data_IF_723921545074
#
_entry.id   IF_723921545074
#
_cell.length_a   1.000
_cell.length_b   1.000
_cell.length_c   1.000
_cell.angle_alpha   90.00
_cell.angle_beta   90.00
_cell.angle_gamma   90.00
#
_symmetry.space_group_name_H-M   'P 1'
#
loop_
_entity.id
_entity.type
_entity.pdbx_description
1 polymer ?
#
# COMPACT_ATOMS: atom_id res chain seq x y z
N UNK A 1 -10.95 -43.21 -6.47
CA UNK A 1 -12.40 -42.28 -6.87
C UNK A 1 -12.72 -42.27 -8.43
N UNK A 2 -12.02 -41.04 -9.04
CA UNK A 2 -12.37 -40.81 -9.97
C UNK A 2 -12.25 -41.64 -11.40
N UNK A 3 -11.00 -42.29 -10.71
CA UNK A 3 -10.33 -43.29 -12.34
C UNK A 3 -11.55 -44.59 -11.75
N UNK A 4 -12.37 -45.32 -10.61
CA UNK A 4 -12.70 -46.08 -10.42
C UNK A 4 -13.92 -45.84 -10.84
N UNK A 5 -15.10 -44.62 -10.80
CA UNK A 5 -16.25 -44.07 -11.37
C UNK A 5 -16.01 -44.79 -12.81
N UNK A 6 -15.16 -44.11 -13.33
CA UNK A 6 -14.53 -44.44 -15.07
C UNK A 6 -14.87 -45.79 -15.35
N UNK A 7 -13.88 -47.05 -14.62
CA UNK A 7 -13.82 -48.47 -14.61
C UNK A 7 -15.29 -48.82 -14.68
N UNK A 8 -15.81 -48.24 -13.36
CA UNK A 8 -17.39 -49.31 -13.09
C UNK A 8 -18.15 -48.58 -14.18
N UNK A 9 -18.28 -47.44 -14.76
CA UNK A 9 -18.71 -46.62 -15.65
C UNK A 9 -18.72 -47.92 -17.25
N UNK A 10 -17.18 -47.87 -17.59
CA UNK A 10 -16.61 -48.59 -18.40
C UNK A 10 -17.91 -49.85 -18.87
N UNK A 11 -17.69 -50.77 -17.23
CA UNK A 11 -17.93 -52.06 -17.02
C UNK A 11 -19.86 -52.34 -17.53
N UNK A 12 -20.66 -50.95 -16.92
CA UNK A 12 -21.94 -50.85 -16.98
C UNK A 12 -22.01 -51.16 -18.22
N UNK A 13 -21.40 -50.20 -19.42
CA UNK A 13 -21.48 -50.54 -20.62
C UNK A 13 -21.57 -51.57 -21.12
N UNK A 14 -20.19 -52.89 -20.96
CA UNK A 14 -20.36 -53.78 -21.50
C UNK A 14 -21.69 -54.53 -20.64
N UNK A 15 -22.18 -55.15 -19.68
CA UNK A 15 -23.04 -55.48 -19.05
C UNK A 15 -24.69 -55.08 -19.60
N UNK A 16 -24.56 -53.70 -20.27
CA UNK A 16 -25.64 -53.39 -21.21
C UNK A 16 -25.93 -54.03 -21.92
N UNK A 17 -24.83 -53.87 -22.91
CA UNK A 17 -24.45 -54.39 -24.26
C UNK A 17 -24.69 -56.59 -24.29
N UNK A 18 -24.31 -57.02 -22.92
CA UNK A 18 -24.96 -58.03 -23.05
C UNK A 18 -25.70 -58.54 -22.44
N UNK A 19 -26.63 -57.58 -22.36
CA UNK A 19 -28.59 -57.41 -21.37
C UNK A 19 -28.23 -58.34 -20.04
N UNK A 20 -27.32 -58.21 -19.35
CA UNK A 20 -27.29 -58.58 -18.01
C UNK A 20 -27.40 -57.43 -17.07
N UNK A 21 -28.91 -57.11 -17.08
CA UNK A 21 -29.75 -55.50 -16.41
C UNK A 21 -29.28 -55.85 -14.77
N UNK A 22 -29.66 -56.95 -13.78
CA UNK A 22 -29.42 -57.14 -12.97
C UNK A 22 -28.19 -56.76 -12.17
N UNK A 23 -26.93 -57.07 -13.27
CA UNK A 23 -25.28 -56.67 -12.82
C UNK A 23 -25.28 -54.96 -12.56
N UNK A 24 -25.38 -54.74 -14.02
CA UNK A 24 -25.52 -53.39 -14.50
C UNK A 24 -26.04 -52.45 -13.25
N UNK A 25 -27.27 -52.92 -12.63
CA UNK A 25 -28.32 -51.95 -11.99
C UNK A 25 -27.39 -52.20 -10.57
N UNK A 26 -26.53 -53.20 -10.21
CA UNK A 26 -25.85 -53.29 -8.97
C UNK A 26 -24.46 -52.51 -8.88
N UNK A 27 -23.98 -52.37 -10.18
CA UNK A 27 -22.97 -51.16 -10.56
C UNK A 27 -23.07 -50.03 -10.41
N UNK A 28 -24.35 -49.79 -11.10
CA UNK A 28 -24.64 -48.05 -11.11
C UNK A 28 -24.80 -47.67 -9.31
N UNK A 29 -25.52 -48.45 -8.48
CA UNK A 29 -25.51 -48.59 -7.11
C UNK A 29 -24.24 -48.10 -6.62
N UNK A 30 -23.09 -48.69 -7.20
CA UNK A 30 -22.22 -48.92 -6.84
C UNK A 30 -21.40 -47.28 -7.28
N UNK A 31 -21.75 -47.19 -8.52
CA UNK A 31 -21.07 -45.36 -9.50
C UNK A 31 -21.96 -44.84 -8.66
N UNK A 32 -23.65 -44.37 -8.05
CA UNK A 32 -23.84 -43.81 -7.19
C UNK A 32 -23.38 -43.49 -5.93
N UNK A 33 -22.42 -44.67 -4.94
CA UNK A 33 -21.71 -44.39 -3.98
C UNK A 33 -20.31 -43.46 -4.01
N UNK A 34 -19.96 -43.76 -5.19
CA UNK A 34 -18.54 -43.35 -5.83
C UNK A 34 -18.71 -41.82 -6.20
N UNK A 35 -20.09 -41.66 -6.48
CA UNK A 35 -20.27 -40.06 -6.89
C UNK A 35 -20.34 -39.59 -5.36
N UNK A 36 -21.07 -39.94 -5.12
CA UNK A 36 -21.45 -39.54 -3.59
C UNK A 36 -20.25 -39.01 -2.63
N UNK A 37 -19.00 -40.14 -2.61
CA UNK A 37 -17.56 -39.96 -2.07
C UNK A 37 -16.69 -39.02 -2.77
N UNK A 38 -16.89 -38.67 -3.91
CA UNK A 38 -16.05 -37.90 -5.03
C UNK A 38 -16.55 -36.55 -4.24
N UNK A 39 -18.26 -36.22 -4.28
CA UNK A 39 -18.70 -35.30 -3.73
C UNK A 39 -18.33 -34.21 -2.31
N UNK A 40 -17.99 -35.18 -1.76
CA UNK A 40 -18.02 -35.08 -0.41
C UNK A 40 -16.39 -34.68 0.02
N UNK A 41 -15.64 -35.23 -1.09
CA UNK A 41 -13.97 -35.11 -0.84
C UNK A 41 -14.04 -33.44 -1.86
N UNK A 42 -14.50 -33.72 -2.52
CA UNK A 42 -14.38 -32.06 -3.58
C UNK A 42 -14.72 -31.16 -2.28
N UNK A 43 -15.77 -31.09 -1.56
CA UNK A 43 -16.33 -29.79 -0.44
C UNK A 43 -14.91 -29.96 0.48
N UNK A 44 -14.56 -31.17 0.95
CA UNK A 44 -13.65 -31.32 1.96
C UNK A 44 -12.36 -30.55 1.54
N UNK A 45 -11.56 -30.95 -0.20
CA UNK A 45 -10.53 -30.09 -0.79
C UNK A 45 -10.82 -28.68 -0.63
N UNK A 46 -11.98 -28.48 -1.17
CA UNK A 46 -12.57 -26.87 -1.15
C UNK A 46 -11.94 -26.44 0.22
N UNK A 47 -12.85 -26.67 1.64
CA UNK A 47 -12.35 -26.68 2.99
C UNK A 47 -11.07 -26.25 3.36
N UNK A 48 -10.20 -27.28 3.08
CA UNK A 48 -8.81 -27.22 3.64
C UNK A 48 -8.02 -26.29 2.69
N UNK A 49 -8.41 -25.68 1.42
CA UNK A 49 -7.55 -25.45 0.52
C UNK A 49 -8.08 -23.90 0.91
N UNK A 50 -9.63 -23.44 1.60
CA UNK A 50 -9.18 -22.03 1.86
C UNK A 50 -9.24 -22.03 3.68
N UNK A 51 -8.48 -23.38 4.05
CA UNK A 51 -7.77 -23.20 5.41
C UNK A 51 -6.42 -22.88 5.60
N UNK A 52 -5.53 -23.66 4.45
CA UNK A 52 -4.76 -23.47 4.33
C UNK A 52 -4.41 -22.38 3.54
N UNK A 53 -5.27 -21.82 3.06
CA UNK A 53 -5.12 -20.32 2.56
C UNK A 53 -4.85 -19.24 3.58
N UNK A 54 -6.30 -19.20 4.80
CA UNK A 54 -6.25 -18.51 5.74
C UNK A 54 -4.87 -18.45 6.44
N UNK A 55 -4.53 -19.80 6.47
CA UNK A 55 -2.95 -19.83 7.51
C UNK A 55 -1.88 -19.10 7.09
N UNK A 56 -1.89 -19.65 6.03
CA UNK A 56 -0.38 -19.23 4.39
C UNK A 56 -0.60 -17.76 4.69
N UNK A 57 -1.43 -17.15 4.66
CA UNK A 57 -1.92 -15.81 4.88
C UNK A 57 -1.33 -14.50 6.23
N UNK A 58 -1.63 -15.29 6.89
CA UNK A 58 -1.29 -15.19 8.56
C UNK A 58 0.58 -15.11 8.89
N UNK A 59 1.49 -15.67 7.66
CA UNK A 59 2.80 -16.29 7.91
C UNK A 59 3.35 -15.18 7.32
N UNK A 60 3.95 -14.19 8.52
CA UNK A 60 4.87 -13.15 7.42
C UNK A 60 5.94 -13.25 6.70
N UNK A 61 6.32 -12.18 5.42
CA UNK A 61 7.19 -12.82 4.45
C UNK A 61 8.87 -12.69 4.88
N UNK A 62 9.53 -13.06 4.48
CA UNK A 62 11.13 -13.99 4.62
C UNK A 62 11.76 -12.05 4.73
N UNK A 63 12.02 -11.37 5.57
CA UNK A 63 12.90 -10.28 5.46
C UNK A 63 14.06 -10.63 4.85
N UNK A 64 14.59 -9.20 4.18
CA UNK A 64 16.38 -9.47 3.75
C UNK A 64 17.09 -9.36 4.73
N UNK A 65 17.90 -9.98 4.69
CA UNK A 65 19.27 -10.28 5.51
C UNK A 65 19.93 -8.91 5.71
N UNK A 66 19.92 -7.63 5.35
CA UNK A 66 20.21 -6.05 5.70
C UNK A 66 19.34 -6.18 6.93
N UNK A 67 17.97 -6.47 6.94
CA UNK A 67 17.36 -5.25 7.65
C UNK A 67 17.57 -6.09 9.25
N UNK A 68 17.52 -4.43 10.09
CA UNK A 68 17.87 -4.66 11.22
C UNK A 68 17.22 -5.33 12.56
N UNK A 69 17.68 -6.35 13.43
CA UNK A 69 16.33 -6.52 13.42
C UNK A 69 16.30 -6.03 15.33
N UNK A 70 14.70 -5.75 15.33
CA UNK A 70 14.46 -4.97 16.35
C UNK A 70 13.18 -5.36 16.89
N UNK A 71 12.69 -4.88 18.25
CA UNK A 71 10.99 -5.43 18.59
C UNK A 71 9.90 -4.63 18.16
N UNK A 72 10.40 -3.03 17.65
CA UNK A 72 9.53 -1.92 17.71
C UNK A 72 10.42 -0.47 16.74
N UNK A 73 9.47 0.42 16.36
CA UNK A 73 9.87 1.30 15.44
C UNK A 73 10.96 2.46 16.62
N UNK A 74 11.43 2.16 17.63
CA UNK A 74 12.13 3.09 18.53
C UNK A 74 13.70 1.97 18.42
N UNK A 75 13.88 1.00 17.60
CA UNK A 75 15.01 0.38 16.97
C UNK A 75 15.32 0.75 15.98
N UNK A 76 14.55 1.09 15.08
CA UNK A 76 14.76 1.45 14.01
C UNK A 76 16.45 2.13 13.63
N UNK A 77 17.00 2.29 12.64
CA UNK A 77 18.20 2.55 12.53
C UNK A 77 18.75 3.47 11.35
N UNK A 78 18.84 4.82 11.87
CA UNK A 78 19.29 6.13 11.31
C UNK A 78 20.17 5.77 10.22
N UNK A 79 20.33 5.62 8.71
CA UNK A 79 21.21 5.68 8.16
C UNK A 79 22.20 6.65 7.34
N UNK A 80 21.05 7.88 7.19
CA UNK A 80 21.74 9.01 6.64
C UNK A 80 20.71 9.80 6.31
N UNK A 81 21.46 11.33 6.87
CA UNK A 81 20.76 12.44 6.85
C UNK A 81 21.24 13.39 5.41
N UNK A 82 20.46 14.01 5.08
CA UNK A 82 19.67 14.77 4.04
C UNK A 82 19.78 16.09 4.29
N UNK A 83 20.52 17.00 3.98
CA UNK A 83 20.35 18.47 4.66
C UNK A 83 21.21 19.11 6.07
N UNK A 84 21.15 20.48 6.55
CA UNK A 84 21.45 20.32 7.57
C UNK A 84 19.93 21.33 8.48
N UNK A 85 19.80 19.93 9.77
CA UNK A 85 18.97 20.61 10.40
C UNK A 85 19.10 21.68 11.15
N UNK A 86 18.15 22.69 10.90
CA UNK A 86 18.19 24.46 11.72
C UNK A 86 17.35 24.20 12.70
N UNK A 87 17.94 25.23 13.84
CA UNK A 87 16.81 25.68 14.51
C UNK A 87 17.01 26.98 14.49
N UNK A 88 15.71 27.76 14.21
CA UNK A 88 15.98 29.37 14.18
C UNK A 88 15.52 29.89 15.95
N UNK A 89 16.46 31.09 15.96
CA UNK A 89 16.49 32.04 17.25
C UNK A 89 15.25 32.36 17.86
N UNK A 90 14.02 31.94 17.03
CA UNK A 90 12.44 32.46 17.18
C UNK A 90 11.91 31.31 17.64
N UNK A 91 10.88 31.42 18.19
CA UNK A 91 9.57 30.32 18.06
C UNK A 91 8.85 30.37 16.97
N UNK A 92 8.95 29.08 16.78
CA UNK A 92 7.89 28.37 15.78
C UNK A 92 6.44 27.76 16.01
N UNK A 93 5.68 28.50 15.42
CA UNK A 93 4.31 27.95 15.88
C UNK A 93 4.24 26.75 15.74
N UNK A 94 2.95 26.32 16.47
CA UNK A 94 2.47 25.26 16.34
C UNK A 94 1.65 24.77 14.38
N UNK A 95 1.50 24.11 13.59
CA UNK A 95 1.06 24.11 12.58
C UNK A 95 -0.40 24.42 12.25
N UNK A 96 -1.32 24.18 13.11
CA UNK A 96 -2.02 24.35 12.51
C UNK A 96 -2.59 25.86 13.31
N UNK A 97 -1.71 26.74 14.28
CA UNK A 97 -1.82 27.74 14.15
C UNK A 97 -1.20 29.13 13.13
N UNK A 98 -0.35 28.47 12.56
CA UNK A 98 0.20 28.61 11.20
C UNK A 98 -0.88 28.81 10.07
N UNK A 99 -1.84 27.96 10.04
CA UNK A 99 -2.59 27.60 9.10
C UNK A 99 -3.76 28.11 9.56
N UNK A 100 -4.26 28.59 10.87
CA UNK A 100 -5.38 29.81 10.92
C UNK A 100 -4.54 31.14 10.74
N UNK A 101 -3.50 31.38 10.84
CA UNK A 101 -3.42 32.97 10.05
C UNK A 101 -3.63 33.47 9.07
N UNK A 102 -4.16 32.42 8.02
CA UNK A 102 -4.95 32.54 6.67
C UNK A 102 -6.18 32.27 6.88
N UNK A 103 -6.64 31.38 7.94
CA UNK A 103 -8.09 31.59 7.89
C UNK A 103 -8.32 29.86 6.88
N UNK A 104 -6.71 28.90 7.00
CA UNK A 104 -6.98 27.96 6.35
C UNK A 104 -7.07 26.35 7.00
N UNK A 105 -7.64 26.40 8.17
CA UNK A 105 -8.19 25.21 8.26
C UNK A 105 -9.47 25.78 9.01
N UNK A 106 -10.33 24.66 9.41
CA UNK A 106 -11.83 24.37 9.73
C UNK A 106 -11.73 23.11 10.28
N UNK A 107 -11.32 22.99 11.48
CA UNK A 107 -11.66 21.49 12.21
C UNK A 107 -12.90 21.36 13.11
N UNK A 108 -13.62 22.72 13.25
CA UNK A 108 -14.96 22.57 13.91
C UNK A 108 -16.14 22.40 13.22
N UNK A 109 -16.33 22.68 12.25
CA UNK A 109 -17.18 22.21 10.49
C UNK A 109 -17.15 20.69 10.03
N UNK A 110 -15.68 20.23 10.15
CA UNK A 110 -15.19 19.52 9.95
C UNK A 110 -15.75 18.20 10.79
N UNK A 111 -15.64 18.22 12.36
CA UNK A 111 -16.38 17.84 13.29
C UNK A 111 -17.37 17.51 13.64
N UNK A 112 -18.43 18.55 12.94
CA UNK A 112 -20.10 18.41 12.78
C UNK A 112 -20.21 17.66 11.47
N UNK A 113 -19.51 17.60 10.49
CA UNK A 113 -19.58 16.87 9.02
C UNK A 113 -19.54 15.74 9.27
N UNK A 114 -18.14 15.28 9.74
CA UNK A 114 -17.79 13.97 9.90
C UNK A 114 -17.25 13.50 10.65
N UNK A 115 -17.05 13.77 11.60
CA UNK A 115 -16.25 13.65 12.75
C UNK A 115 -14.48 14.12 13.38
N UNK A 116 -14.57 14.05 14.38
CA UNK A 116 -12.78 14.11 14.96
C UNK A 116 -12.28 13.51 13.82
N UNK A 117 -11.08 13.97 13.57
CA UNK A 117 -9.73 13.44 11.99
C UNK A 117 -10.45 13.57 10.94
N UNK A 118 -10.94 14.93 10.80
CA UNK A 118 -11.55 15.47 9.49
C UNK A 118 -11.11 16.90 9.39
N UNK A 119 -10.66 17.48 8.33
CA UNK A 119 -10.70 18.85 8.13
C UNK A 119 -11.03 19.42 7.07
N UNK A 120 -11.31 20.50 6.63
CA UNK A 120 -11.44 21.78 5.82
C UNK A 120 -10.34 22.67 5.54
N UNK A 121 -9.62 22.13 4.39
CA UNK A 121 -8.44 23.31 3.94
C UNK A 121 -8.91 24.14 3.34
N UNK A 122 -9.19 25.48 3.47
CA UNK A 122 -9.72 26.80 3.16
C UNK A 122 -8.68 27.71 2.14
N UNK A 123 -8.95 28.19 1.17
CA UNK A 123 -8.43 29.31 0.96
C UNK A 123 -6.91 29.20 0.07
N UNK A 124 -5.84 29.97 0.41
CA UNK A 124 -4.45 29.64 -0.12
C UNK A 124 -3.58 28.73 0.78
N UNK A 125 -4.02 27.93 1.37
CA UNK A 125 -4.02 26.88 2.00
C UNK A 125 -4.27 25.95 1.84
N UNK A 126 -5.68 25.74 1.00
CA UNK A 126 -6.08 24.65 0.08
C UNK A 126 -5.21 25.10 -0.98
N UNK A 127 -4.84 25.65 -1.47
CA UNK A 127 -4.10 26.14 -3.06
C UNK A 127 -2.35 25.76 -2.72
N UNK A 128 -2.05 25.54 -1.82
CA UNK A 128 -0.45 25.44 -1.56
C UNK A 128 -0.69 23.68 -1.57
N UNK A 129 -1.47 23.01 -0.44
CA UNK A 129 -1.76 21.49 -0.42
C UNK A 129 -1.74 20.86 -2.11
N UNK A 130 -2.80 21.94 -2.92
CA UNK A 130 -2.89 21.01 -4.42
C UNK A 130 -1.58 21.35 -5.18
N UNK A 131 -0.93 22.50 -4.68
CA UNK A 131 0.15 23.04 -5.86
C UNK A 131 1.65 22.02 -5.46
N UNK A 132 1.71 21.24 -4.10
CA UNK A 132 2.49 19.96 -3.35
C UNK A 132 2.08 19.22 -4.48
N UNK A 133 0.84 18.46 -4.51
CA UNK A 133 0.56 17.60 -5.12
C UNK A 133 0.83 17.51 -6.75
N UNK A 134 0.52 18.48 -7.26
CA UNK A 134 0.77 18.68 -8.64
C UNK A 134 2.18 18.75 -8.93
N UNK A 135 2.73 19.45 -8.21
CA UNK A 135 4.42 18.95 -8.03
C UNK A 135 5.08 18.13 -8.16
N UNK A 136 4.59 17.08 -7.16
CA UNK A 136 4.93 15.29 -6.77
C UNK A 136 4.62 14.77 -8.07
N UNK A 137 3.26 14.90 -8.45
CA UNK A 137 3.05 14.41 -10.06
C UNK A 137 4.13 14.65 -11.20
N UNK A 138 4.08 16.14 -11.36
CA UNK A 138 5.23 16.22 -12.30
C UNK A 138 6.25 15.61 -12.02
N UNK A 139 6.74 15.79 -11.28
CA UNK A 139 7.98 15.26 -10.50
C UNK A 139 8.56 13.94 -10.90
N UNK A 140 7.24 13.65 -10.53
CA UNK A 140 7.49 11.95 -10.69
C UNK A 140 7.39 11.36 -12.19
N UNK A 141 6.62 11.83 -13.32
CA UNK A 141 6.37 12.14 -14.61
C UNK A 141 7.82 12.57 -15.04
N UNK A 142 8.15 13.19 -14.73
CA UNK A 142 9.30 13.97 -15.14
C UNK A 142 10.67 12.86 -14.76
N UNK A 143 10.56 11.87 -13.95
CA UNK A 143 11.18 10.83 -13.63
C UNK A 143 11.05 9.54 -14.23
N UNK A 144 10.17 9.46 -15.48
CA UNK A 144 9.78 8.83 -16.01
C UNK A 144 9.17 7.58 -15.80
N UNK A 145 7.68 8.35 -14.70
CA UNK A 145 6.89 7.18 -14.06
C UNK A 145 5.49 7.47 -14.75
N UNK A 146 4.44 6.37 -14.99
CA UNK A 146 3.46 6.55 -15.78
C UNK A 146 2.58 7.00 -14.82
N UNK A 147 2.04 8.78 -15.24
CA UNK A 147 0.98 9.13 -14.49
C UNK A 147 -0.22 8.29 -14.54
N UNK A 148 -1.62 7.34 -13.18
CA UNK A 148 -2.48 6.71 -13.66
C UNK A 148 -2.98 7.27 -12.71
N UNK A 149 -4.64 7.29 -12.36
CA UNK A 149 -5.73 7.73 -11.47
C UNK A 149 -6.70 6.48 -11.57
N UNK A 150 -6.58 5.95 -10.46
CA UNK A 150 -6.84 4.18 -10.50
C UNK A 150 -8.34 4.45 -9.17
N UNK A 151 -9.08 3.47 -9.35
CA UNK A 151 -10.41 3.50 -8.65
C UNK A 151 -9.89 3.67 -7.06
N UNK A 152 -10.69 4.33 -6.23
CA UNK A 152 -10.51 4.98 -4.98
C UNK A 152 -11.42 3.91 -3.92
N UNK A 153 -12.10 2.86 -4.66
CA UNK A 153 -12.86 1.52 -3.97
C UNK A 153 -12.48 0.29 -4.50
N UNK A 154 -11.66 -0.53 -3.90
CA UNK A 154 -11.73 -1.98 -3.85
C UNK A 154 -11.98 -3.19 -3.52
N UNK A 155 -12.30 -4.38 -3.98
CA UNK A 155 -12.88 -5.59 -3.98
C UNK A 155 -12.04 -6.36 -3.06
N UNK A 156 -12.31 -6.80 -1.63
CA UNK A 156 -12.22 -7.76 -1.12
C UNK A 156 -10.84 -8.87 -1.18
N UNK A 157 -10.89 -9.38 -2.49
CA UNK A 157 -9.58 -10.09 -3.24
C UNK A 157 -8.44 -9.59 -3.77
N UNK A 158 -8.69 -8.05 -3.57
CA UNK A 158 -7.80 -7.15 -4.26
C UNK A 158 -7.25 -6.65 -2.71
N UNK A 159 -7.71 -6.25 -1.42
CA UNK A 159 -7.73 -6.10 -0.01
C UNK A 159 -6.93 -7.19 0.72
N UNK A 160 -7.16 -8.35 0.26
CA UNK A 160 -6.46 -9.57 0.54
C UNK A 160 -4.86 -9.53 0.43
N UNK A 161 -5.10 -9.06 -0.80
CA UNK A 161 -3.85 -9.63 -1.73
C UNK A 161 -2.69 -8.35 -1.47
N UNK A 162 -2.62 -7.42 -1.29
CA UNK A 162 -2.04 -6.51 -0.92
C UNK A 162 -1.33 -5.95 0.42
N UNK A 163 -2.59 -6.56 1.70
CA UNK A 163 -2.17 -6.57 3.19
C UNK A 163 -3.06 -7.62 3.92
N UNK A 164 -2.13 -7.60 5.25
CA UNK A 164 -3.01 -9.06 6.30
C UNK A 164 -4.16 -8.32 6.22
N UNK A 165 -4.57 -9.38 7.05
CA UNK A 165 -5.83 -9.46 6.99
C UNK A 165 -6.00 -8.25 8.72
N UNK A 166 -5.17 -8.41 10.01
CA UNK A 166 -5.38 -7.96 10.77
C UNK A 166 -5.07 -6.00 10.42
N UNK A 167 -4.29 -5.82 9.65
CA UNK A 167 -4.01 -4.39 9.02
C UNK A 167 -5.10 -4.03 8.12
N UNK A 168 -6.21 -5.03 7.51
CA UNK A 168 -7.60 -4.54 6.93
C UNK A 168 -7.77 -4.13 7.84
N UNK A 169 -9.05 -4.73 8.77
CA UNK A 169 -9.95 -4.38 10.05
C UNK A 169 -9.44 -3.29 10.99
N UNK A 170 -7.77 -2.90 11.42
CA UNK A 170 -7.61 -1.81 11.86
C UNK A 170 -7.60 -0.61 11.12
N UNK A 171 -7.37 -0.67 9.24
CA UNK A 171 -7.20 0.46 8.68
C UNK A 171 -8.45 0.95 7.55
N UNK A 172 -8.91 -0.55 7.31
CA UNK A 172 -9.92 0.09 6.29
C UNK A 172 -11.38 0.36 6.22
N UNK A 173 -12.03 1.00 5.48
CA UNK A 173 -13.62 1.78 5.70
C UNK A 173 -14.05 0.40 4.96
N UNK A 174 -14.92 -0.23 5.27
CA UNK A 174 -15.80 -1.14 4.29
C UNK A 174 -17.37 -0.62 4.18
N UNK A 175 -17.76 -0.20 2.73
CA UNK A 175 -19.29 0.02 2.60
C UNK A 175 -19.88 -1.40 2.79
N UNK A 176 -21.06 -0.41 3.38
CA UNK A 176 -22.24 -1.14 3.93
C UNK A 176 -23.07 -1.80 2.76
N UNK A 177 -23.25 -3.26 2.91
CA UNK A 177 -23.75 -3.90 1.87
C UNK A 177 -23.36 -4.32 0.50
N UNK A 178 -22.01 -3.66 0.06
CA UNK A 178 -20.86 -4.25 -0.92
C UNK A 178 -19.83 -4.60 -0.53
N UNK A 179 -19.04 -5.61 -1.57
CA UNK A 179 -18.00 -6.13 -1.33
C UNK A 179 -16.96 -4.69 -2.01
N UNK A 180 -16.77 -3.91 -1.44
CA UNK A 180 -16.10 -2.61 -1.40
C UNK A 180 -15.50 -1.74 -0.42
N UNK A 181 -14.30 -1.42 -0.66
CA UNK A 181 -13.21 -0.73 0.48
C UNK A 181 -12.60 0.35 -0.06
N UNK A 182 -12.72 1.49 0.63
CA UNK A 182 -12.43 2.55 0.15
C UNK A 182 -10.85 2.06 0.84
N UNK A 183 -9.48 2.84 -0.14
CA UNK A 183 -8.58 2.44 -0.19
C UNK A 183 -7.85 3.55 0.90
N UNK A 184 -6.88 3.04 1.37
CA UNK A 184 -5.57 3.29 2.40
C UNK A 184 -4.47 4.39 1.91
N UNK A 185 -4.70 3.77 0.22
CA UNK A 185 -3.30 4.18 -0.35
C UNK A 185 -3.85 3.98 -1.86
N UNK A 186 -3.01 4.58 -2.86
CA UNK A 186 -3.08 4.10 -4.52
C UNK A 186 -2.90 2.88 -4.43
N UNK A 187 -1.75 2.68 -4.07
CA UNK A 187 -0.79 1.45 -3.98
C UNK A 187 -2.03 0.07 -4.10
N UNK A 188 -3.10 0.21 -3.45
CA UNK A 188 -3.90 -1.26 -3.31
C UNK A 188 -4.62 -1.07 -4.75
N UNK A 189 -5.24 -0.01 -5.40
CA UNK A 189 -5.57 -0.32 -6.65
C UNK A 189 -4.12 -0.54 -7.65
N UNK A 190 -3.18 0.36 -7.59
CA UNK A 190 -2.35 0.54 -8.70
C UNK A 190 -1.72 -1.20 -8.97
N UNK A 191 -1.74 -1.67 -8.00
CA UNK A 191 -1.28 -3.07 -7.69
C UNK A 191 -2.16 -4.37 -8.21
N UNK A 192 -3.47 -4.08 -7.30
CA UNK A 192 -4.60 -4.73 -8.13
C UNK A 192 -5.34 -4.61 -9.33
N UNK A 193 -4.54 -3.06 -10.26
CA UNK A 193 -5.03 -3.74 -11.90
C UNK A 193 -4.30 -4.68 -12.62
N UNK A 194 -3.46 -5.13 -11.55
CA UNK A 194 -2.81 -6.83 -13.03
C UNK A 194 -3.10 -7.92 -11.86
N UNK A 195 -4.41 -8.29 -11.11
CA UNK A 195 -4.73 -9.37 -10.68
C UNK A 195 -4.82 -10.32 -11.85
N UNK A 196 -4.18 -11.33 -11.63
CA UNK A 196 -4.43 -12.80 -12.46
C UNK A 196 -3.88 -12.48 -13.66
N UNK A 197 -2.75 -11.20 -13.90
CA UNK A 197 -2.23 -11.02 -14.99
C UNK A 197 -1.09 -11.27 -15.77
N UNK A 198 -0.42 -12.09 -16.65
CA UNK A 198 0.83 -12.18 -17.23
C UNK A 198 1.41 -11.51 -17.82
N UNK A 199 2.10 -10.47 -17.67
CA UNK A 199 3.09 -9.47 -18.24
C UNK A 199 3.74 -9.96 -19.18
N UNK A 200 4.24 -9.45 -20.48
CA UNK A 200 5.62 -9.58 -21.06
C UNK A 200 6.78 -9.07 -20.29
N UNK A 201 7.30 -9.84 -20.84
CA UNK A 201 9.07 -9.83 -19.81
C UNK A 201 9.52 -8.22 -20.24
N UNK A 202 9.33 -8.42 -21.79
CA UNK A 202 10.01 -6.32 -22.43
C UNK A 202 8.97 -5.70 -21.63
N UNK A 203 7.96 -5.45 -20.97
CA UNK A 203 7.56 -4.36 -20.13
C UNK A 203 7.64 -4.28 -18.71
N UNK A 204 8.55 -4.90 -18.48
CA UNK A 204 9.45 -4.68 -17.20
C UNK A 204 10.39 -4.10 -17.25
N UNK A 205 10.71 -3.22 -16.24
CA UNK A 205 10.11 -2.36 -14.84
C UNK A 205 8.80 -1.96 -15.53
N UNK A 206 7.75 -1.69 -15.13
CA UNK A 206 6.31 -1.01 -14.75
C UNK A 206 6.10 -0.15 -14.03
N UNK A 207 6.42 0.73 -14.35
CA UNK A 207 6.68 2.13 -13.02
C UNK A 207 5.37 3.11 -13.19
N UNK A 208 4.69 3.22 -12.03
CA UNK A 208 3.26 4.09 -11.63
C UNK A 208 3.35 4.77 -10.85
N UNK A 209 2.93 6.02 -11.10
CA UNK A 209 2.61 7.20 -10.30
C UNK A 209 1.36 7.67 -9.90
N UNK A 210 0.75 7.77 -8.97
CA UNK A 210 -0.58 7.94 -8.98
C UNK A 210 -1.02 8.98 -7.39
N UNK A 211 -2.34 10.08 -8.15
CA UNK A 211 -2.74 10.85 -6.63
C UNK A 211 -3.75 10.04 -6.10
N UNK A 212 -4.40 9.64 -5.48
CA UNK A 212 -5.00 9.59 -4.64
C UNK A 212 -5.84 9.91 -2.86
N UNK A 213 -6.78 10.58 -2.94
CA UNK A 213 -7.12 10.53 -1.36
C UNK A 213 -6.85 8.88 -0.96
N UNK A 214 -6.75 9.12 0.57
CA UNK A 214 -6.61 8.08 1.23
C UNK A 214 -7.48 8.04 2.66
N UNK A 215 -8.26 6.89 2.63
CA UNK A 215 -8.80 6.44 4.29
C UNK A 215 -8.49 6.02 5.15
N UNK A 216 -8.45 5.84 6.43
CA UNK A 216 -8.11 5.32 7.62
C UNK A 216 -8.66 5.12 8.91
N UNK A 217 -9.08 4.59 9.62
CA UNK A 217 -9.62 4.10 10.32
C UNK A 217 -8.77 4.70 11.77
N UNK A 218 -7.23 4.83 11.20
CA UNK A 218 -6.46 5.12 12.15
C UNK A 218 -6.60 4.32 13.97
N UNK A 219 -7.33 3.29 14.17
CA UNK A 219 -7.23 2.78 15.39
C UNK A 219 -6.46 2.50 16.42
N UNK A 220 -6.49 2.79 17.75
CA UNK A 220 -5.09 3.07 18.55
C UNK A 220 -4.62 4.13 18.50
N UNK A 221 -4.41 5.05 17.79
CA UNK A 221 -3.67 6.17 17.92
C UNK A 221 -4.11 7.34 18.84
N UNK A 222 -4.62 7.09 19.83
CA UNK A 222 -5.05 8.45 20.50
C UNK A 222 -4.28 9.07 21.37
N UNK A 223 -4.16 10.41 21.39
CA UNK A 223 -3.57 11.32 22.07
C UNK A 223 -2.17 12.45 21.76
N UNK A 224 -1.38 11.78 20.67
CA UNK A 224 -0.73 12.76 19.82
C UNK A 224 -1.13 13.70 19.29
N UNK A 225 -1.46 14.97 18.82
CA UNK A 225 -1.69 15.75 18.13
C UNK A 225 -3.19 15.65 17.30
N UNK A 226 -4.18 15.38 18.74
CA UNK A 226 -5.76 15.74 17.96
C UNK A 226 -6.26 17.18 17.40
N UNK A 227 -5.26 18.19 17.57
CA UNK A 227 -5.87 19.21 17.55
C UNK A 227 -5.22 19.73 15.84
N UNK A 228 -4.15 19.09 15.35
CA UNK A 228 -3.20 19.25 14.24
C UNK A 228 -3.77 18.75 12.93
N UNK A 229 -2.29 17.95 12.04
CA UNK A 229 -2.91 17.64 10.55
C UNK A 229 -2.07 16.53 10.82
N UNK A 230 -1.40 15.89 11.36
CA UNK A 230 -0.55 15.02 11.50
C UNK A 230 -1.21 13.97 11.72
N UNK A 231 -2.17 13.26 12.25
CA UNK A 231 -3.21 12.21 12.24
C UNK A 231 -4.80 12.06 12.10
N UNK A 232 -4.83 11.85 10.45
CA UNK A 232 -6.23 12.03 10.22
C UNK A 232 -6.93 10.76 9.70
N UNK A 233 -8.11 10.45 9.61
CA UNK A 233 -8.85 9.70 8.86
C UNK A 233 -9.17 9.93 7.14
N UNK A 234 -8.39 10.73 7.20
CA UNK A 234 -8.71 11.07 5.08
C UNK A 234 -7.68 12.38 5.27
N UNK A 235 -6.62 11.73 4.06
CA UNK A 235 -5.40 12.68 3.23
C UNK A 235 -5.21 12.59 1.91
N UNK A 236 -4.72 13.15 1.20
CA UNK A 236 -4.24 13.25 -0.05
C UNK A 236 -2.91 12.51 -0.33
N UNK A 237 -2.28 11.62 -0.97
CA UNK A 237 -1.03 11.02 -1.66
C UNK A 237 -1.32 10.81 -2.94
N UNK A 238 0.47 11.23 -3.41
CA UNK A 238 0.88 11.00 -4.51
C UNK A 238 2.29 9.85 -4.01
N UNK A 239 1.74 8.59 -4.96
CA UNK A 239 2.30 7.08 -4.64
C UNK A 239 3.16 6.74 -5.46
N UNK A 240 4.10 5.88 -5.70
CA UNK A 240 4.58 5.41 -6.26
C UNK A 240 4.68 3.72 -6.07
N UNK A 241 4.63 3.12 -7.68
CA UNK A 241 4.80 1.50 -7.65
C UNK A 241 5.58 1.10 -8.52
N UNK A 242 6.27 0.29 -8.61
CA UNK A 242 7.50 -0.82 -9.56
C UNK A 242 6.89 -1.87 -9.37
N UNK A 243 6.33 -2.63 -10.52
CA UNK A 243 6.38 -4.45 -10.78
C UNK A 243 7.82 -4.26 -12.00
N UNK A 244 8.45 -4.92 -11.24
CA UNK A 244 10.25 -5.72 -11.99
C UNK A 244 10.91 -6.77 -11.57
N UNK A 245 11.13 -7.63 -11.98
CA UNK A 245 11.98 -8.97 -11.86
C UNK A 245 12.74 -8.54 -10.42
N UNK A 246 12.59 -9.61 -10.20
CA UNK A 246 13.39 -10.14 -8.51
C UNK A 246 14.80 -10.08 -8.59
N UNK A 247 15.68 -9.64 -9.48
CA UNK A 247 17.31 -9.31 -9.61
C UNK A 247 17.15 -7.84 -9.67
N UNK A 248 15.93 -7.40 -9.85
CA UNK A 248 16.22 -5.65 -9.96
C UNK A 248 15.37 -5.15 -8.70
N UNK A 249 15.10 -5.85 -7.94
CA UNK A 249 14.10 -4.95 -7.23
C UNK A 249 14.69 -4.56 -5.66
N UNK A 250 15.85 -4.94 -5.28
CA UNK A 250 16.99 -4.16 -4.23
C UNK A 250 17.11 -2.73 -5.20
N UNK A 251 17.73 -2.85 -6.22
CA UNK A 251 18.16 -1.53 -7.25
C UNK A 251 17.08 -0.41 -7.71
N UNK A 252 15.88 -0.97 -7.81
CA UNK A 252 14.27 -0.32 -7.62
C UNK A 252 14.04 0.78 -5.94
N UNK A 253 14.29 -0.82 -5.22
CA UNK A 253 13.96 0.21 -3.63
C UNK A 253 15.00 1.54 -3.42
N UNK A 254 16.11 1.15 -3.66
CA UNK A 254 16.85 2.25 -3.63
C UNK A 254 16.97 3.68 -4.01
N UNK A 255 16.59 3.17 -5.72
CA UNK A 255 15.62 4.14 -6.56
C UNK A 255 14.79 5.16 -5.97
N UNK A 256 13.93 4.83 -5.53
CA UNK A 256 12.93 4.79 -5.08
C UNK A 256 12.67 5.87 -3.98
N UNK A 257 13.13 5.19 -3.00
CA UNK A 257 13.42 6.30 -1.78
C UNK A 257 14.29 7.48 -1.98
N UNK A 258 15.04 7.40 -2.85
CA UNK A 258 16.41 8.41 -3.14
C UNK A 258 15.42 9.54 -3.43
N UNK A 259 14.40 9.32 -4.71
CA UNK A 259 13.48 10.25 -5.43
C UNK A 259 12.57 10.69 -4.47
N UNK A 260 12.08 10.29 -3.39
CA UNK A 260 11.29 11.17 -2.35
C UNK A 260 12.50 12.19 -1.40
N UNK A 261 13.74 11.39 -0.94
CA UNK A 261 14.62 12.45 -0.41
C UNK A 261 14.88 13.57 -1.32
N UNK A 262 15.16 13.13 -2.94
CA UNK A 262 15.24 14.63 -3.42
C UNK A 262 14.65 15.47 -4.04
N UNK A 263 13.31 15.05 -3.94
CA UNK A 263 11.77 15.95 -4.06
C UNK A 263 12.03 16.59 -2.60
N UNK A 264 11.70 16.17 -1.70
CA UNK A 264 11.79 16.94 -0.38
C UNK A 264 13.00 17.82 0.16
N UNK A 265 14.29 17.35 -0.64
CA UNK A 265 15.16 18.76 -0.32
C UNK A 265 14.98 19.77 -1.40
N UNK A 266 14.35 19.07 -2.91
CA UNK A 266 13.99 20.60 -3.53
C UNK A 266 13.24 21.27 -3.22
N UNK A 267 12.32 21.11 -2.07
CA UNK A 267 11.67 21.88 -1.16
C UNK A 267 12.35 22.98 0.28
N UNK A 268 13.80 22.41 0.07
CA UNK A 268 14.74 22.77 1.05
C UNK A 268 13.96 22.37 2.61
N UNK A 269 13.57 21.24 2.44
CA UNK A 269 13.06 20.92 3.78
C UNK A 269 14.62 19.24 4.17
N UNK A 270 14.97 19.62 5.05
CA UNK A 270 15.93 18.61 6.10
C UNK A 270 15.40 17.10 5.69
N UNK A 271 16.12 16.03 5.86
CA UNK A 271 15.36 14.85 5.82
C UNK A 271 16.29 14.06 6.40
N UNK A 272 15.59 12.59 6.65
CA UNK A 272 17.04 11.22 6.94
C UNK A 272 15.85 10.04 6.46
N UNK A 273 16.98 9.08 6.05
CA UNK A 273 16.50 7.85 5.98
C UNK A 273 16.58 6.95 7.29
N UNK A 274 15.41 6.45 7.42
CA UNK A 274 15.60 5.27 8.52
C UNK A 274 15.01 4.26 7.95
N UNK A 275 16.24 3.53 8.53
CA UNK A 275 15.73 1.31 8.23
C UNK A 275 15.18 1.17 9.05
N UNK A 276 13.89 0.66 8.51
CA UNK A 276 12.70 0.07 9.63
C UNK A 276 13.69 -1.25 10.26
N UNK A 277 13.25 -1.91 11.75
CA UNK A 277 13.95 -3.18 11.98
C UNK A 277 12.57 -3.64 11.58
N UNK A 278 13.19 -5.07 12.10
CA UNK A 278 12.10 -6.45 12.08
C UNK A 278 11.15 -6.28 12.82
N UNK A 279 11.14 -5.44 13.99
CA UNK A 279 9.15 -5.29 14.81
C UNK A 279 8.69 -4.53 14.00
N UNK A 280 9.08 -3.32 13.52
CA UNK A 280 8.40 -2.43 13.04
C UNK A 280 7.88 -2.53 11.41
N UNK A 281 8.13 -3.30 10.83
CA UNK A 281 7.66 -4.08 9.19
C UNK A 281 6.48 -5.05 9.42
N UNK A 282 5.28 -4.42 8.38
CA UNK A 282 4.54 -5.04 7.94
C UNK A 282 4.71 -6.53 7.29
N UNK A 283 3.70 -7.30 7.75
CA UNK A 283 3.97 -8.60 7.67
C UNK A 283 4.22 -8.95 5.95
N UNK A 284 3.88 -8.21 4.62
CA UNK A 284 4.44 -8.55 3.69
C UNK A 284 6.03 -7.99 3.09
N UNK A 285 6.64 -7.27 3.82
CA UNK A 285 7.47 -6.55 3.59
C UNK A 285 8.74 -7.19 3.75
N UNK A 286 9.59 -7.09 2.47
CA UNK A 286 10.93 -7.57 2.47
C UNK A 286 11.54 -6.51 3.04
N UNK A 287 11.88 -5.62 2.60
CA UNK A 287 12.77 -4.91 3.52
C UNK A 287 12.02 -3.30 3.60
N UNK A 288 12.13 -2.13 4.70
CA UNK A 288 11.21 -0.80 4.35
C UNK A 288 12.18 0.09 4.95
N UNK A 289 11.95 1.30 4.85
CA UNK A 289 12.88 2.42 4.94
C UNK A 289 11.77 3.97 5.12
N UNK A 290 12.19 4.67 6.42
CA UNK A 290 11.08 5.36 5.82
C UNK A 290 11.99 6.63 5.85
N UNK A 291 11.05 7.93 5.46
CA UNK A 291 12.09 9.44 5.36
C UNK A 291 11.14 10.41 6.17
N UNK A 292 12.41 10.47 7.14
CA UNK A 292 11.56 11.60 7.89
C UNK A 292 11.88 12.95 7.79
N UNK A 293 11.44 13.78 7.65
CA UNK A 293 11.44 15.13 7.68
C UNK A 293 11.72 15.84 9.07
N UNK A 294 12.60 17.12 8.75
CA UNK A 294 13.33 17.69 10.36
C UNK A 294 12.02 18.49 10.49
N UNK A 295 11.49 18.86 11.73
CA UNK A 295 10.49 19.76 11.96
C UNK A 295 11.41 20.70 13.22
N UNK A 296 11.64 21.77 13.19
CA UNK A 296 13.21 22.87 13.32
C UNK A 296 11.77 23.39 14.77
N UNK A 297 10.26 23.18 15.07
CA UNK A 297 9.92 23.35 16.29
C UNK A 297 9.56 22.45 17.15
N UNK A 298 9.87 21.31 16.86
CA UNK A 298 9.97 19.90 17.99
C UNK A 298 11.81 20.01 17.67
N UNK A 299 12.23 20.08 17.22
CA UNK A 299 14.05 19.57 16.89
C UNK A 299 13.54 18.00 17.03
N UNK A 300 13.11 17.77 16.54
CA UNK A 300 13.23 16.18 15.76
C UNK A 300 12.61 15.82 14.49
N UNK A 301 12.91 14.81 13.87
CA UNK A 301 12.55 14.37 12.57
C UNK A 301 11.11 13.44 13.18
N UNK A 302 9.97 13.47 11.84
CA UNK A 302 9.47 12.77 11.82
C UNK A 302 9.20 12.11 10.68
N UNK A 303 8.02 11.07 10.00
CA UNK A 303 7.87 10.66 9.32
C UNK A 303 6.89 10.93 7.97
N UNK A 304 7.28 11.14 7.01
CA UNK A 304 6.78 11.84 6.21
C UNK A 304 6.88 10.70 4.40
N UNK A 305 7.55 9.78 3.93
CA UNK A 305 7.30 8.66 3.13
C UNK A 305 7.53 7.31 3.66
N UNK A 306 7.35 6.81 3.50
CA UNK A 306 7.82 4.81 3.79
C UNK A 306 7.68 3.98 2.29
N UNK A 307 9.28 3.47 2.20
CA UNK A 307 9.62 3.02 1.01
C UNK A 307 9.40 1.66 1.13
N UNK A 308 8.87 0.92 0.34
CA UNK A 308 9.02 -1.17 0.80
C UNK A 308 9.20 -1.84 -0.32
N UNK A 309 10.40 -2.94 -0.44
CA UNK A 309 9.46 -3.51 -1.42
C UNK A 309 9.07 -5.07 -0.56
N UNK A 310 8.20 -5.67 -1.80
CA UNK A 310 7.39 -7.01 -0.64
C UNK A 310 7.69 -8.28 -1.61
N UNK A 311 8.79 -7.81 -2.48
CA UNK A 311 9.23 -8.92 -2.84
C UNK A 311 8.12 -9.47 -3.84
N UNK A 312 7.83 -10.94 -4.20
CA UNK A 312 6.56 -11.78 -4.49
C UNK A 312 5.47 -12.16 -3.65
N UNK A 313 5.19 -11.25 -2.79
CA UNK A 313 4.22 -11.59 -2.05
C UNK A 313 2.92 -10.76 -2.18
N UNK A 314 2.84 -9.80 -2.41
CA UNK A 314 1.89 -9.20 -3.70
C UNK A 314 1.77 -10.53 -4.71
N UNK A 315 2.14 -10.24 -5.19
CA UNK A 315 2.03 -10.81 -6.75
C UNK A 315 1.77 -12.99 -6.64
N UNK A 316 2.20 -13.11 -5.78
CA UNK A 316 1.67 -14.91 -5.25
C UNK A 316 0.27 -14.60 -5.10
N UNK A 317 -0.03 -13.68 -4.45
CA UNK A 317 -1.53 -13.41 -3.99
C UNK A 317 -2.40 -13.11 -4.73
N UNK A 318 -1.98 -12.19 -5.83
CA UNK A 318 -2.80 -11.71 -6.27
C UNK A 318 -2.83 -12.58 -7.93
N UNK A 319 -1.67 -13.44 -7.99
CA UNK A 319 -1.66 -14.01 -9.61
C UNK A 319 -0.75 -13.31 -10.83
N UNK A 320 0.31 -12.08 -10.33
CA UNK A 320 0.60 -11.35 -11.31
C UNK A 320 1.93 -12.01 -11.53
N UNK A 321 2.02 -12.49 -13.01
CA UNK A 321 3.16 -12.77 -13.08
C UNK A 321 4.09 -12.77 -14.63
N UNK A 322 5.18 -12.31 -14.75
CA UNK A 322 5.30 -12.79 -16.02
C UNK A 322 6.10 -13.37 -17.18
N UNK A 323 6.44 -13.62 -17.92
CA UNK A 323 6.17 -14.34 -19.48
C UNK A 323 7.78 -14.75 -19.43
N UNK A 324 8.63 -15.89 -19.37
CA UNK A 324 9.84 -15.85 -19.88
C UNK A 324 10.02 -17.16 -20.48
N UNK A 325 11.31 -17.50 -21.00
CA UNK A 325 11.64 -18.70 -22.23
C UNK A 325 11.31 -20.11 -21.23
N UNK A 326 11.46 -19.90 -19.71
CA UNK A 326 11.46 -21.20 -18.98
C UNK A 326 10.18 -21.07 -18.35
N UNK A 327 9.51 -20.21 -18.41
CA UNK A 327 7.43 -20.60 -17.80
C UNK A 327 7.23 -19.18 -17.14
N UNK A 328 6.44 -19.39 -16.70
CA UNK A 328 5.99 -17.84 -15.84
C UNK A 328 6.61 -17.39 -14.72
N UNK A 329 6.92 -16.73 -14.28
CA UNK A 329 7.90 -16.37 -12.57
C UNK A 329 7.03 -15.18 -12.62
N UNK A 330 6.98 -15.06 -11.11
CA UNK A 330 6.01 -13.88 -10.04
C UNK A 330 7.06 -12.53 -10.21
N UNK A 331 6.15 -11.30 -10.52
CA UNK A 331 7.08 -10.08 -10.00
C UNK A 331 7.38 -10.16 -8.85
N UNK A 332 8.37 -8.83 -8.83
CA UNK A 332 8.54 -8.38 -7.58
C UNK A 332 7.52 -6.91 -7.12
N UNK A 333 7.33 -6.57 -6.63
CA UNK A 333 6.28 -5.40 -6.02
C UNK A 333 6.79 -4.45 -5.05
N UNK A 334 6.99 -3.24 -5.45
CA UNK A 334 7.70 -1.99 -4.59
C UNK A 334 6.50 -0.99 -4.63
N UNK A 335 6.50 0.04 -3.62
CA UNK A 335 6.37 0.99 -2.99
C UNK A 335 6.63 2.05 -2.41
N UNK A 336 6.52 2.94 -2.31
CA UNK A 336 7.07 4.38 -1.77
C UNK A 336 5.71 5.65 -1.89
N UNK A 337 5.54 6.78 -0.71
CA UNK A 337 5.20 7.30 -1.04
C UNK A 337 5.80 8.65 -1.37
N UNK A 338 5.41 9.27 -2.63
CA UNK A 338 6.35 10.55 -3.02
C UNK A 338 5.64 11.81 -2.08
N UNK A 339 4.76 11.57 -1.65
CA UNK A 339 3.99 12.85 -0.98
C UNK A 339 2.88 12.76 -0.75
N UNK A 340 2.97 12.79 0.63
CA UNK A 340 1.86 12.95 1.54
C UNK A 340 1.17 13.84 2.52
N UNK A 341 0.06 14.93 2.36
CA UNK A 341 -0.64 15.74 2.99
C UNK A 341 -1.37 15.27 3.89
N UNK A 342 -1.47 15.71 4.80
CA UNK A 342 -0.90 17.02 5.30
C UNK A 342 0.35 17.05 6.11
N UNK A 343 1.02 15.65 6.21
CA UNK A 343 2.34 15.93 6.84
C UNK A 343 3.91 16.77 6.17
N UNK A 344 3.41 16.37 4.81
CA UNK A 344 4.46 17.16 3.96
C UNK A 344 4.60 18.57 3.84
N UNK A 345 2.73 19.50 4.22
CA UNK A 345 2.73 20.55 3.99
C UNK A 345 3.02 21.09 5.66
N UNK A 346 2.51 20.01 6.36
CA UNK A 346 3.28 20.29 7.96
C UNK A 346 5.03 20.77 7.60
N UNK A 347 5.97 20.05 7.56
CA UNK A 347 7.47 20.02 7.14
C UNK A 347 7.27 21.26 6.42
N UNK A 348 6.69 21.69 4.99
CA UNK A 348 6.68 22.33 4.56
C UNK A 348 6.80 24.04 5.20
N UNK A 349 5.38 23.98 6.18
CA UNK A 349 5.51 25.32 6.85
C UNK A 349 6.11 25.98 8.04
N UNK A 350 6.97 24.46 8.71
CA UNK A 350 7.51 24.87 10.24
C UNK A 350 9.13 25.04 9.13
N UNK A 351 9.50 24.60 8.23
CA UNK A 351 10.73 24.92 7.48
C UNK A 351 11.12 26.20 6.75
N UNK A 352 9.86 26.42 6.70
CA UNK A 352 9.34 28.35 5.80
C UNK A 352 9.17 28.75 6.62
N UNK A 353 9.21 28.91 7.86
CA UNK A 353 8.17 30.18 8.88
C UNK A 353 9.20 31.03 9.13
N UNK A 354 8.75 32.32 8.63
CA UNK A 354 9.52 33.53 8.94
C UNK A 354 8.89 34.61 10.14
N UNK A 355 9.29 34.47 11.44
CA UNK A 355 8.97 35.99 12.24
C UNK A 355 8.76 37.42 11.83
N UNK A 356 9.63 37.87 10.79
CA UNK A 356 9.17 38.83 10.28
C UNK A 356 8.02 39.09 8.79
N UNK A 357 7.93 38.42 8.42
CA UNK A 357 7.50 38.29 7.04
C UNK A 357 6.58 37.20 7.36
N UNK A 358 5.04 37.15 7.23
CA UNK A 358 3.79 35.97 6.89
C UNK A 358 4.23 34.98 6.12
N UNK A 359 5.13 34.89 4.80
CA UNK A 359 5.43 33.96 4.30
C UNK A 359 6.48 34.11 3.72
N UNK A 360 7.58 33.43 3.63
CA UNK A 360 8.55 33.36 2.17
C UNK A 360 8.09 33.06 0.71
N UNK A 361 8.22 33.77 0.10
CA UNK A 361 7.68 33.02 -1.34
C UNK A 361 8.12 31.60 -1.55
N UNK A 362 7.74 30.72 -1.81
CA UNK A 362 7.77 29.82 -2.15
C UNK A 362 7.62 30.21 -3.89
N UNK A 363 9.11 29.70 -4.19
CA UNK A 363 9.21 29.69 -5.64
C UNK A 363 7.75 28.87 -6.44
N UNK A 364 7.47 29.45 -7.31
CA UNK A 364 6.46 28.70 -8.06
C UNK A 364 7.36 28.32 -8.97
N UNK A 365 7.79 27.72 -9.21
CA UNK A 365 8.63 27.34 -10.78
C UNK A 365 7.53 27.91 -11.80
N UNK A 366 7.76 29.53 -12.59
CA UNK A 366 7.31 29.14 -13.50
C UNK A 366 7.54 28.60 -14.61
N UNK A 367 7.04 27.54 -14.44
CA UNK A 367 6.59 26.63 -16.01
C UNK A 367 5.09 26.90 -16.53
N UNK A 368 5.10 27.83 -16.87
CA UNK A 368 3.82 27.88 -17.89
C UNK A 368 4.59 26.99 -19.01
#
# INVERSE_FOLDING_TARGET
>A
LRSERKKLSEEIGKLMKANQKAEAEKLRQEVQKVNSAIEENEELEEHYSEEIKARMMKIPNIIDSSVPIGKDDSENVEVQKFGDPFVPKYEIPYHADIIDRFNGLDKESAGRTSGVGFYYLIGDIARLHEAMLAYARDYMIDHGFTYCIPPFMIRSNVVTGVMSFDEMEAMMYKIEGEDLYLIGTSEHSMIGRFIDQIVDESQLPITLTSYSPCFRKEIGSHGLEERGLYRVHQFEKQEMIVLCKPEESMEWYNKMWKLSVDLFRSLDIPVRQLDCCSGDMADLKVKSCDIEAWSPRQQKYFEVCSCSTLGDAQARRLGIRYKTKEGNKFVHTLNNTVLATPRALIALLECNYNEAVSYTHLRAHETL
#
